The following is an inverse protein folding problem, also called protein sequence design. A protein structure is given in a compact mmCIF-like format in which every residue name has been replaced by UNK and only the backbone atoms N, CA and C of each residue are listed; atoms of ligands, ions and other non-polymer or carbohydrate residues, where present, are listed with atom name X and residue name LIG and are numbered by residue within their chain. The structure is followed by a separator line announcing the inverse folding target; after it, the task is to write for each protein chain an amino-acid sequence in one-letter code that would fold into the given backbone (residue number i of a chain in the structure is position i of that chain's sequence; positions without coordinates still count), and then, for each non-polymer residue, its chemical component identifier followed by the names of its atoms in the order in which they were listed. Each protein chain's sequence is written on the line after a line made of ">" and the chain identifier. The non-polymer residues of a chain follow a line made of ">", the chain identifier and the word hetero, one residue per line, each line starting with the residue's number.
data_IF_789312479483
#
_entry.id   IF_789312479483
#
_cell.length_a   1.000
_cell.length_b   1.000
_cell.length_c   1.000
_cell.angle_alpha   90.00
_cell.angle_beta   90.00
_cell.angle_gamma   90.00
#
_symmetry.space_group_name_H-M   'P 1'
#
loop_
_entity.id
_entity.type
_entity.pdbx_description
1 polymer ?
#
# COMPACT_ATOMS: atom_id res chain seq x y z
N UNK A 1 19.32 -10.58 7.62
CA UNK A 1 19.57 -8.99 7.36
C UNK A 1 18.15 -8.26 6.87
N UNK A 2 18.14 -6.80 7.62
CA UNK A 2 16.78 -5.83 7.47
C UNK A 2 16.62 -5.39 5.93
N UNK A 3 15.53 -5.33 5.67
CA UNK A 3 15.07 -5.03 4.44
C UNK A 3 14.15 -3.63 4.63
N UNK A 4 14.10 -2.60 4.21
CA UNK A 4 13.33 -1.32 4.28
C UNK A 4 12.23 -1.11 2.80
N UNK A 5 11.65 -0.48 2.89
CA UNK A 5 11.13 0.26 2.01
C UNK A 5 10.54 1.57 2.05
N UNK A 6 11.00 2.78 0.92
CA UNK A 6 10.29 3.52 0.45
C UNK A 6 8.87 3.28 -0.63
N UNK A 7 7.95 3.99 -0.32
CA UNK A 7 6.57 3.44 -1.04
C UNK A 7 5.59 4.88 -1.35
N UNK A 8 6.42 5.91 -1.53
CA UNK A 8 4.99 7.12 -2.32
C UNK A 8 4.55 6.67 -3.06
N UNK A 9 2.81 7.14 -2.43
CA UNK A 9 1.85 7.37 -3.34
C UNK A 9 1.49 8.85 -4.00
N UNK A 10 2.33 8.96 -5.70
CA UNK A 10 2.20 10.03 -6.43
C UNK A 10 1.54 10.68 -6.47
N UNK A 11 0.37 10.92 -5.41
CA UNK A 11 -0.87 12.01 -5.79
C UNK A 11 -0.50 13.59 -5.53
N UNK A 12 0.57 14.00 -5.30
CA UNK A 12 1.22 15.27 -4.74
C UNK A 12 2.54 14.86 -4.59
N UNK A 13 3.25 16.41 -4.44
CA UNK A 13 4.64 16.36 -4.22
C UNK A 13 4.99 16.04 -2.90
N UNK A 14 5.67 15.48 -2.32
CA UNK A 14 6.21 15.40 -1.28
C UNK A 14 6.61 16.58 0.27
N UNK A 15 5.99 16.21 1.64
CA UNK A 15 6.43 17.02 2.55
C UNK A 15 7.29 16.80 3.52
N UNK A 16 7.14 17.39 4.50
CA UNK A 16 8.33 17.17 5.80
C UNK A 16 7.82 16.00 6.39
N UNK A 17 6.83 15.51 6.46
CA UNK A 17 6.00 14.43 7.26
C UNK A 17 6.65 13.47 6.41
N UNK A 18 6.49 13.60 5.09
CA UNK A 18 7.42 12.18 4.43
C UNK A 18 8.39 12.09 4.45
N UNK A 19 9.44 13.24 4.65
CA UNK A 19 10.64 13.20 4.38
C UNK A 19 11.36 12.41 6.04
N UNK A 20 10.72 12.92 7.32
CA UNK A 20 10.33 12.08 8.75
C UNK A 20 10.31 10.49 8.33
N UNK A 21 9.44 10.04 7.82
CA UNK A 21 9.19 8.93 7.58
C UNK A 21 9.62 8.43 7.07
N UNK A 22 10.57 8.74 5.86
CA UNK A 22 11.32 8.06 4.82
C UNK A 22 12.71 7.76 5.10
N UNK A 23 13.20 9.00 6.10
CA UNK A 23 14.20 9.14 6.50
C UNK A 23 14.16 7.97 7.77
N UNK A 24 13.45 7.86 8.88
CA UNK A 24 13.51 6.97 9.93
C UNK A 24 13.39 5.66 8.97
N UNK A 25 12.67 5.00 7.76
CA UNK A 25 12.99 3.44 7.43
C UNK A 25 14.16 3.69 6.60
N UNK A 26 14.81 4.77 6.12
CA UNK A 26 16.18 4.40 5.51
C UNK A 26 17.11 3.75 6.77
N UNK A 27 17.21 4.90 8.08
CA UNK A 27 17.76 4.35 9.35
C UNK A 27 17.76 2.89 9.72
N UNK A 28 16.30 2.73 9.74
CA UNK A 28 16.03 1.19 9.84
C UNK A 28 17.16 0.12 9.01
N UNK A 29 17.07 0.51 7.94
CA UNK A 29 17.96 -0.45 6.84
C UNK A 29 19.07 -0.29 6.60
N UNK A 30 19.42 0.66 7.49
CA UNK A 30 21.04 0.64 7.35
C UNK A 30 21.79 -0.07 7.03
N UNK A 31 21.82 -1.61 7.74
CA UNK A 31 22.39 -2.63 8.26
C UNK A 31 22.14 -3.72 6.79
N UNK A 32 20.94 -3.23 5.85
CA UNK A 32 20.46 -4.09 5.31
C UNK A 32 20.42 -3.36 3.87
N UNK A 33 19.30 -4.03 2.87
CA UNK A 33 18.40 -3.62 1.64
C UNK A 33 17.48 -2.31 2.07
N UNK A 34 17.44 -1.20 1.28
CA UNK A 34 16.54 -0.59 0.99
C UNK A 34 15.84 -0.26 -0.12
N UNK A 35 14.73 -0.67 -0.49
CA UNK A 35 14.11 -0.82 -1.70
C UNK A 35 12.96 0.51 -1.75
N UNK A 36 13.29 1.41 -2.82
CA UNK A 36 11.71 1.93 -3.77
C UNK A 36 10.77 1.69 -4.61
N UNK A 37 9.80 1.99 -4.32
CA UNK A 37 8.06 1.26 -4.78
C UNK A 37 7.73 2.35 -5.11
N UNK A 38 7.13 3.13 -6.55
CA UNK A 38 6.10 3.99 -6.65
C UNK A 38 4.81 2.66 -6.58
N UNK A 39 3.90 3.52 -5.93
CA UNK A 39 2.49 3.05 -5.28
C UNK A 39 1.51 3.96 -6.05
N UNK A 40 1.34 3.67 -7.40
CA UNK A 40 0.68 4.60 -8.22
C UNK A 40 -0.56 3.68 -8.21
N UNK A 41 -1.18 2.70 -7.63
CA UNK A 41 -2.50 2.13 -8.32
C UNK A 41 -3.35 2.72 -8.50
N UNK A 42 -3.50 4.46 -7.93
CA UNK A 42 -5.11 4.90 -7.92
C UNK A 42 -4.46 5.48 -9.08
N UNK A 43 -5.06 5.77 -10.17
CA UNK A 43 -4.75 6.03 -11.98
C UNK A 43 -5.52 7.35 -12.02
N UNK A 44 -6.82 7.76 -11.05
CA UNK A 44 -7.14 8.96 -10.90
C UNK A 44 -6.41 10.58 -10.65
N UNK A 45 -5.73 9.74 -9.27
CA UNK A 45 -5.18 10.64 -8.38
C UNK A 45 -3.30 10.77 -8.66
N UNK A 46 -2.91 9.82 -9.22
CA UNK A 46 -1.32 9.78 -9.52
C UNK A 46 -0.66 10.17 -11.05
N UNK A 47 0.38 11.06 -10.88
CA UNK A 47 0.82 11.66 -11.39
C UNK A 47 2.27 11.57 -11.80
N UNK A 48 2.67 11.05 -13.42
CA UNK A 48 4.12 10.67 -13.45
C UNK A 48 5.13 11.57 -12.75
N UNK A 49 4.73 12.95 -12.82
CA UNK A 49 5.66 14.38 -12.54
C UNK A 49 5.86 14.04 -11.12
N UNK A 50 4.90 13.26 -10.24
CA UNK A 50 5.06 13.52 -9.20
C UNK A 50 5.81 12.38 -8.24
N UNK A 51 5.89 11.32 -8.82
CA UNK A 51 6.22 10.10 -9.02
C UNK A 51 7.99 10.38 -9.47
N UNK A 52 8.85 11.10 -10.24
CA UNK A 52 9.46 11.71 -10.69
C UNK A 52 10.21 12.73 -9.81
N UNK A 53 9.39 13.58 -9.62
CA UNK A 53 10.01 14.60 -8.04
C UNK A 53 9.89 14.05 -6.91
N UNK A 54 9.20 12.66 -6.74
CA UNK A 54 9.67 11.51 -5.40
C UNK A 54 10.92 10.70 -5.42
N UNK A 55 11.25 10.94 -6.38
CA UNK A 55 12.41 10.05 -6.76
C UNK A 55 13.79 11.43 -6.19
N UNK A 56 13.37 12.07 -7.06
CA UNK A 56 14.63 13.84 -7.24
C UNK A 56 14.48 14.09 -5.37
N UNK A 57 13.40 14.10 -4.90
CA UNK A 57 13.57 15.13 -3.65
C UNK A 57 14.13 14.04 -2.42
N UNK A 58 13.45 12.96 -2.95
CA UNK A 58 14.34 11.44 -1.61
C UNK A 58 15.84 11.97 -1.91
N UNK A 59 16.13 11.69 -3.25
CA UNK A 59 17.66 11.54 -3.54
C UNK A 59 18.67 12.58 -2.98
N UNK A 60 17.82 13.75 -3.17
CA UNK A 60 18.40 15.47 -2.61
C UNK A 60 18.56 15.22 -1.19
N UNK A 61 17.45 15.07 -0.52
CA UNK A 61 17.77 14.04 1.00
C UNK A 61 18.44 13.26 1.14
N UNK A 62 19.58 12.85 0.73
CA UNK A 62 20.41 12.05 0.70
C UNK A 62 20.00 10.70 1.19
N UNK A 63 18.60 10.09 0.78
CA UNK A 63 18.31 8.63 0.32
C UNK A 63 19.16 7.97 -0.62
N UNK A 64 19.08 6.72 0.06
CA UNK A 64 19.80 6.16 -1.37
C UNK A 64 19.10 4.39 -1.30
N UNK A 65 18.74 3.83 -2.41
CA UNK A 65 18.64 2.33 -2.16
C UNK A 65 19.00 2.10 -3.45
N UNK A 66 18.98 0.27 -3.54
CA UNK A 66 19.39 -0.45 -4.31
C UNK A 66 18.84 -0.92 -5.07
N UNK A 67 17.63 -0.93 -5.05
CA UNK A 67 16.31 -1.78 -5.89
C UNK A 67 15.28 -0.70 -6.18
N UNK A 68 14.95 -0.17 -7.03
CA UNK A 68 13.60 0.66 -7.69
C UNK A 68 13.73 1.04 -8.98
N UNK A 69 12.65 1.68 -9.40
CA UNK A 69 12.23 1.94 -11.00
C UNK A 69 13.17 2.39 -11.95
N UNK A 70 14.18 3.24 -11.17
CA UNK A 70 15.37 4.01 -11.45
C UNK A 70 16.19 3.40 -11.45
N UNK A 71 16.55 2.60 -10.63
CA UNK A 71 18.34 1.60 -10.63
C UNK A 71 17.95 -0.22 -10.52
N UNK A 72 16.43 -0.52 -11.16
CA UNK A 72 15.86 -1.88 -11.30
C UNK A 72 16.15 -2.41 -9.91
N UNK A 73 16.13 -3.89 -10.17
CA UNK A 73 16.65 -4.72 -9.08
C UNK A 73 15.88 -6.17 -9.81
N UNK A 74 16.60 -7.79 -8.83
CA UNK A 74 15.87 -9.08 -8.74
C UNK A 74 14.18 -8.82 -8.46
N UNK A 75 13.75 -8.11 -8.16
CA UNK A 75 12.12 -8.53 -8.25
C UNK A 75 11.05 -7.02 -9.16
N UNK A 76 11.84 -6.46 -9.91
CA UNK A 76 11.01 -5.35 -11.02
C UNK A 76 9.85 -6.43 -11.76
N UNK A 77 8.99 -5.91 -11.90
CA UNK A 77 8.74 -3.87 -11.97
C UNK A 77 8.55 -3.30 -10.43
N UNK A 78 8.99 -1.91 -10.18
CA UNK A 78 8.68 -1.09 -8.50
C UNK A 78 8.08 -0.44 -8.91
N UNK A 79 7.33 -0.26 -10.22
CA UNK A 79 6.05 0.67 -10.32
C UNK A 79 4.86 -0.37 -10.28
N UNK A 80 3.48 0.37 -8.94
CA UNK A 80 2.72 -0.92 -8.81
C UNK A 80 1.64 -1.14 -10.14
N UNK A 81 1.63 -0.31 -11.15
CA UNK A 81 0.62 -0.71 -11.89
C UNK A 81 0.96 -1.14 -12.84
N UNK A 82 2.21 -1.26 -13.07
CA UNK A 82 2.77 -2.25 -13.78
C UNK A 82 3.02 -3.60 -13.59
N UNK A 83 2.71 -3.99 -12.34
CA UNK A 83 1.83 -5.33 -11.73
C UNK A 83 0.47 -5.80 -11.88
N UNK A 84 -0.32 -4.81 -11.97
CA UNK A 84 -1.78 -5.08 -12.43
C UNK A 84 -2.27 -6.33 -12.65
N UNK A 85 -1.26 -7.03 -13.98
CA UNK A 85 -1.53 -8.62 -14.32
C UNK A 85 -1.37 -9.51 -13.17
N UNK A 86 -0.72 -9.79 -12.31
CA UNK A 86 0.20 -10.23 -11.09
C UNK A 86 -0.86 -9.84 -10.53
N UNK A 87 -1.14 -9.11 -10.07
CA UNK A 87 -2.90 -8.98 -8.64
C UNK A 87 -3.66 -9.16 -8.88
N UNK A 88 -4.27 -9.66 -10.33
CA UNK A 88 -4.98 -9.80 -11.25
C UNK A 88 -5.29 -11.71 -10.94
N UNK A 89 -4.28 -12.29 -11.14
CA UNK A 89 -3.84 -13.71 -11.01
C UNK A 89 -4.14 -13.95 -9.26
N UNK A 90 -3.30 -13.17 -8.41
CA UNK A 90 -3.45 -13.68 -7.14
C UNK A 90 -5.06 -13.73 -6.95
N UNK A 91 -5.55 -12.20 -7.05
CA UNK A 91 -7.11 -12.14 -6.76
C UNK A 91 -8.16 -12.95 -7.42
N UNK A 92 -7.79 -13.92 -8.51
CA UNK A 92 -8.57 -14.60 -9.33
C UNK A 92 -8.61 -16.36 -7.94
N UNK A 93 -7.36 -16.46 -7.56
CA UNK A 93 -6.75 -17.52 -7.18
C UNK A 93 -7.38 -17.50 -5.76
N UNK A 94 -7.81 -16.26 -5.08
CA UNK A 94 -7.97 -15.72 -3.75
C UNK A 94 -9.54 -16.35 -3.90
N UNK A 95 -10.34 -15.64 -4.69
CA UNK A 95 -11.58 -15.76 -5.73
C UNK A 95 -11.95 -17.37 -5.42
N UNK A 96 -10.90 -17.70 -6.54
CA UNK A 96 -11.68 -19.80 -6.48
C UNK A 96 -11.38 -20.30 -5.05
N UNK A 97 -10.20 -20.02 -4.13
CA UNK A 97 -10.49 -20.79 -2.91
C UNK A 97 -11.14 -20.41 -2.02
N UNK A 98 -12.81 -19.30 -2.34
CA UNK A 98 -12.96 -18.41 -1.58
C UNK A 98 -12.66 -18.10 0.18
N UNK A 99 -11.27 -17.03 -0.42
CA UNK A 99 -11.14 -16.43 0.62
C UNK A 99 -11.13 -15.32 0.43
N UNK A 100 -11.92 -14.75 -0.44
CA UNK A 100 -12.48 -13.10 -0.59
C UNK A 100 -14.39 -13.22 -1.06
N UNK A 101 -14.69 -12.25 -0.53
CA UNK A 101 -16.14 -12.06 -1.55
C UNK A 101 -15.81 -10.66 -1.95
N UNK A 102 -17.45 -10.36 -2.56
CA UNK A 102 -17.82 -9.16 -3.12
C UNK A 102 -18.49 -8.44 -1.47
N UNK A 103 -18.23 -7.17 -1.91
CA UNK A 103 -18.47 -6.41 -0.80
C UNK A 103 -19.24 -5.10 -0.70
N UNK A 104 -20.37 -4.50 -0.72
CA UNK A 104 -21.05 -3.38 -0.66
C UNK A 104 -20.85 -2.14 0.26
N UNK A 105 -20.37 -2.88 1.45
CA UNK A 105 -20.09 -1.94 2.53
C UNK A 105 -19.31 -1.05 2.44
N UNK A 106 -19.50 0.44 2.76
CA UNK A 106 -19.10 1.57 2.48
C UNK A 106 -18.00 1.78 4.59
N UNK A 107 -17.04 2.10 4.21
CA UNK A 107 -15.92 2.46 5.50
C UNK A 107 -17.75 3.15 6.63
N UNK A 108 -18.46 4.40 6.23
CA UNK A 108 -19.35 4.66 7.30
C UNK A 108 -20.10 3.79 7.87
N UNK A 109 -20.21 2.53 6.44
CA UNK A 109 -21.51 1.42 7.01
C UNK A 109 -20.45 0.85 7.98
N UNK A 110 -19.80 0.79 8.08
CA UNK A 110 -18.65 -0.42 9.42
C UNK A 110 -18.81 0.47 10.29
N UNK A 111 -18.51 2.27 10.09
CA UNK A 111 -18.50 3.13 11.33
C UNK A 111 -19.52 2.94 12.28
N UNK A 112 -20.40 3.04 11.54
CA UNK A 112 -21.66 2.96 12.32
C UNK A 112 -22.72 1.64 12.74
N UNK A 113 -21.67 0.96 12.40
CA UNK A 113 -22.36 -0.33 13.32
C UNK A 113 -21.14 -0.83 14.28
N UNK A 114 -19.95 0.04 14.43
CA UNK A 114 -19.22 -0.09 15.38
C UNK A 114 -20.14 1.17 16.80
N UNK A 115 -20.86 2.25 16.38
CA UNK A 115 -20.66 3.44 17.11
C UNK A 115 -22.03 2.82 18.25
N UNK A 116 -22.02 1.31 18.33
CA UNK A 116 -23.19 1.07 19.52
C UNK A 116 -22.18 0.68 20.48
N UNK A 117 -23.07 1.33 21.92
CA UNK A 117 -22.60 1.81 22.99
C UNK A 117 -21.04 0.78 23.74
N UNK A 118 -20.61 0.15 23.54
CA UNK A 118 -19.37 -0.68 24.15
C UNK A 118 -18.32 -0.94 23.69
N UNK A 119 -18.00 -0.29 22.35
CA UNK A 119 -16.27 0.11 22.10
C UNK A 119 -15.53 0.45 23.14
N UNK A 120 -14.74 -0.25 23.14
CA UNK A 120 -13.60 0.09 24.14
C UNK A 120 -12.80 1.31 22.89
N UNK A 121 -12.32 2.77 23.59
CA UNK A 121 -12.14 4.04 23.12
C UNK A 121 -11.04 3.95 22.38
N UNK A 122 -9.66 2.66 22.16
CA UNK A 122 -8.64 2.43 21.71
C UNK A 122 -8.27 1.31 20.71
N UNK A 123 -9.49 0.37 20.25
CA UNK A 123 -8.98 -0.86 19.92
C UNK A 123 -9.20 -0.59 18.53
N UNK A 124 -8.44 -1.03 17.49
CA UNK A 124 -8.37 -0.99 16.08
C UNK A 124 -9.85 -1.28 15.38
N UNK A 125 -10.45 -0.61 14.82
CA UNK A 125 -11.88 -1.28 14.50
C UNK A 125 -12.14 -2.34 13.47
N UNK A 126 -12.72 -3.47 14.03
CA UNK A 126 -12.93 -5.14 13.34
C UNK A 126 -14.26 -4.97 12.28
N UNK A 127 -13.94 -5.19 11.37
CA UNK A 127 -15.00 -5.52 10.47
C UNK A 127 -16.20 -6.38 10.93
N UNK A 128 -17.20 -5.96 11.51
CA UNK A 128 -18.32 -6.40 12.34
C UNK A 128 -18.72 -7.80 11.29
N UNK A 129 -18.75 -8.97 12.62
CA UNK A 129 -19.11 -9.76 11.36
C UNK A 129 -20.71 -10.16 11.03
N UNK A 130 -21.41 -8.96 11.24
CA UNK A 130 -22.69 -8.93 11.08
C UNK A 130 -23.08 -8.31 9.75
N UNK A 131 -21.93 -7.92 9.20
CA UNK A 131 -21.62 -7.14 8.24
C UNK A 131 -20.65 -8.32 6.90
N UNK A 132 -20.37 -9.27 7.61
CA UNK A 132 -19.54 -10.39 6.83
C UNK A 132 -20.71 -11.07 5.33
N UNK A 133 -20.28 -11.06 4.06
CA UNK A 133 -20.87 -12.23 3.20
C UNK A 133 -21.10 -13.52 4.03
N UNK A 134 -22.32 -14.42 3.82
CA UNK A 134 -22.10 -15.69 3.69
C UNK A 134 -20.92 -16.76 3.92
N UNK A 135 -20.33 -17.72 4.11
CA UNK A 135 -19.08 -18.57 3.35
C UNK A 135 -19.45 -18.89 2.34
N UNK A 136 -18.42 -18.98 1.33
CA UNK A 136 -19.06 -19.30 0.13
C UNK A 136 -19.54 -18.04 -1.19
N UNK A 137 -20.38 -17.07 -0.22
CA UNK A 137 -20.16 -15.91 -1.71
C UNK A 137 -18.87 -15.80 -2.15
N UNK A 138 -19.15 -15.69 -3.42
CA UNK A 138 -18.05 -15.34 -4.47
C UNK A 138 -17.28 -16.47 -5.12
N UNK A 139 -18.37 -17.66 -5.40
CA UNK A 139 -18.02 -18.72 -5.74
C UNK A 139 -18.66 -19.55 -7.01
N UNK A 140 -19.48 -18.24 -7.17
CA UNK A 140 -20.55 -18.32 -8.36
C UNK A 140 -19.63 -17.50 -9.97
#
# INVERSE_FOLDING_TARGET
>A
MTRGRLAPTPTGYLHVGHARTFALAAARASAGTLLYRTEDLDAGRCRPEFADAAIEDLRWLGLKWTEGPDVGGPHAPYVQSQRLPWFQNVWSQLQAAGAIYPCDKSRKDVERSLTAPHAEDDAEPIFPPALRAPLGAGRE
#
